data_IF_066111759190
#
_entry.id   IF_066111759190
#
_cell.length_a   1.000
_cell.length_b   1.000
_cell.length_c   1.000
_cell.angle_alpha   90.00
_cell.angle_beta   90.00
_cell.angle_gamma   90.00
#
_symmetry.space_group_name_H-M   'P 1'
#
loop_
_entity.id
_entity.type
_entity.pdbx_description
1 polymer ?
#
# COMPACT_ATOMS: atom_id res chain seq x y z
N UNK A 1 1.35 8.13 16.20
CA UNK A 1 2.79 7.58 16.63
C UNK A 1 2.78 6.03 16.42
N UNK A 2 3.26 5.36 15.20
CA UNK A 2 2.73 4.15 15.09
C UNK A 2 4.01 3.38 15.92
N UNK A 3 4.17 2.60 17.06
CA UNK A 3 5.45 2.34 18.21
C UNK A 3 5.87 1.07 17.86
N UNK A 4 5.46 0.59 17.18
CA UNK A 4 5.75 -0.94 16.51
C UNK A 4 6.08 -1.83 15.30
N UNK A 5 7.62 -1.03 14.98
CA UNK A 5 7.79 -1.55 13.55
C UNK A 5 8.25 -3.03 13.21
N UNK A 6 8.25 -3.77 12.23
CA UNK A 6 8.54 -5.06 12.22
C UNK A 6 9.96 -5.32 12.20
N UNK A 7 10.85 -6.08 12.76
CA UNK A 7 12.26 -6.67 12.41
C UNK A 7 12.97 -6.50 11.07
N UNK A 8 13.72 -5.70 10.47
CA UNK A 8 14.51 -6.32 9.25
C UNK A 8 14.36 -5.18 8.68
N UNK A 9 13.71 -3.67 8.74
CA UNK A 9 13.91 -2.60 7.79
C UNK A 9 15.16 -2.25 7.60
N UNK A 10 15.71 -1.51 6.48
CA UNK A 10 16.77 -0.70 6.33
C UNK A 10 16.59 0.85 6.13
N UNK A 11 16.79 1.61 6.83
CA UNK A 11 16.97 3.13 6.86
C UNK A 11 17.90 4.11 5.41
N UNK A 12 17.09 4.67 5.26
CA UNK A 12 18.21 6.08 3.85
C UNK A 12 17.91 6.87 4.80
N UNK A 13 19.45 7.13 4.44
CA UNK A 13 19.44 8.77 5.32
C UNK A 13 19.17 9.66 4.02
N UNK A 14 18.54 10.83 3.73
CA UNK A 14 18.72 11.79 3.20
C UNK A 14 18.66 13.14 3.35
N UNK A 15 19.51 14.11 2.61
CA UNK A 15 19.85 15.02 3.26
C UNK A 15 18.69 16.14 2.25
N UNK A 16 17.80 17.12 3.32
CA UNK A 16 17.07 18.07 2.46
C UNK A 16 18.05 19.58 2.56
N UNK A 17 18.17 20.60 1.47
CA UNK A 17 18.96 21.08 1.77
C UNK A 17 18.59 22.67 2.31
N UNK A 18 17.29 22.56 2.61
CA UNK A 18 16.47 24.06 2.90
C UNK A 18 15.13 23.27 3.91
N UNK A 19 14.77 24.28 5.14
CA UNK A 19 15.49 25.23 5.42
C UNK A 19 16.64 25.29 5.90
N UNK A 20 17.25 23.97 6.87
CA UNK A 20 17.94 23.52 7.86
C UNK A 20 18.24 22.27 6.97
N UNK A 21 19.74 22.11 6.91
CA UNK A 21 20.36 20.33 6.94
C UNK A 21 19.70 19.31 7.78
N UNK A 22 19.07 18.67 7.71
CA UNK A 22 18.87 17.42 8.71
C UNK A 22 18.35 16.54 8.00
N UNK A 23 19.08 15.26 8.67
CA UNK A 23 18.89 13.85 7.67
C UNK A 23 17.42 13.57 8.48
N UNK A 24 16.60 12.67 7.29
CA UNK A 24 15.50 11.91 7.59
C UNK A 24 15.46 10.84 7.54
N UNK A 25 16.08 9.77 8.29
CA UNK A 25 15.64 8.04 8.61
C UNK A 25 13.74 8.00 7.77
N UNK A 26 14.56 7.65 6.46
CA UNK A 26 13.29 7.77 5.53
C UNK A 26 13.09 5.55 5.41
N UNK A 27 12.36 5.07 5.16
CA UNK A 27 12.30 3.97 5.02
C UNK A 27 12.50 3.87 3.85
N UNK A 28 13.31 2.85 3.18
CA UNK A 28 13.56 2.35 1.63
C UNK A 28 11.78 2.40 1.23
N UNK A 29 11.93 2.43 -0.25
CA UNK A 29 10.68 2.84 -1.16
C UNK A 29 9.85 1.52 -1.09
N UNK A 30 10.59 0.05 -1.16
CA UNK A 30 9.99 -1.25 -0.79
C UNK A 30 9.31 -1.06 0.95
N UNK A 31 9.69 -1.04 1.70
CA UNK A 31 9.07 -1.05 3.25
C UNK A 31 8.14 -0.31 3.28
N UNK A 32 8.11 0.79 2.78
CA UNK A 32 7.19 2.06 2.89
C UNK A 32 5.54 1.26 2.04
N UNK A 33 5.96 0.75 0.61
CA UNK A 33 5.22 -0.04 -0.36
C UNK A 33 4.32 -0.92 0.35
N UNK A 34 5.26 -2.24 1.27
CA UNK A 34 4.25 -2.76 1.91
C UNK A 34 4.17 -2.18 3.36
N UNK A 35 4.24 -1.39 3.85
CA UNK A 35 3.27 -0.83 4.92
C UNK A 35 1.70 -0.35 4.72
N UNK A 36 1.80 0.07 2.92
CA UNK A 36 0.71 0.76 2.48
C UNK A 36 -0.31 -0.22 1.89
N UNK A 37 0.17 -1.30 1.40
CA UNK A 37 -0.10 -2.57 1.04
C UNK A 37 -0.92 -3.46 2.29
N UNK A 38 -0.16 -3.33 3.47
CA UNK A 38 -0.81 -3.80 4.30
C UNK A 38 -1.80 -3.11 5.28
N UNK A 39 -1.63 -1.62 5.25
CA UNK A 39 -2.88 -1.00 5.22
C UNK A 39 -4.03 -1.17 4.01
N UNK A 40 -3.77 -1.24 3.41
CA UNK A 40 -5.07 -2.17 2.30
C UNK A 40 -5.69 -3.32 2.67
N UNK A 41 -4.77 -4.28 2.59
CA UNK A 41 -5.19 -5.79 3.09
C UNK A 41 -5.86 -5.96 4.17
N UNK A 42 -5.32 -5.07 5.37
CA UNK A 42 -5.38 -5.91 6.76
C UNK A 42 -6.30 -5.06 7.66
N UNK A 43 -6.43 -3.76 7.37
CA UNK A 43 -7.16 -2.53 8.05
C UNK A 43 -8.60 -2.76 7.69
N UNK A 44 -9.50 -3.01 8.73
CA UNK A 44 -10.75 -2.33 9.15
C UNK A 44 -11.41 -1.47 9.08
N UNK A 45 -11.41 -0.79 7.82
CA UNK A 45 -12.15 0.62 8.21
C UNK A 45 -13.70 0.58 8.39
N UNK A 46 -14.06 0.69 9.49
CA UNK A 46 -15.37 0.31 9.75
C UNK A 46 -16.50 0.71 9.35
N UNK A 47 -16.49 2.58 8.93
CA UNK A 47 -16.92 3.58 8.39
C UNK A 47 -16.38 4.11 7.55
N UNK A 48 -15.29 4.25 7.30
CA UNK A 48 -14.23 5.27 6.52
C UNK A 48 -13.13 4.45 5.87
N UNK A 49 -13.46 4.56 4.39
CA UNK A 49 -13.05 4.37 3.29
C UNK A 49 -12.15 5.12 3.54
N UNK A 50 -10.42 4.72 3.07
CA UNK A 50 -9.43 5.28 2.84
C UNK A 50 -9.28 5.40 1.36
N UNK A 51 -9.57 6.47 0.44
CA UNK A 51 -9.40 6.35 -1.33
C UNK A 51 -7.88 6.87 -1.17
N UNK A 52 -6.75 7.49 -0.30
CA UNK A 52 -5.45 7.88 -0.65
C UNK A 52 -4.72 6.57 -0.42
N UNK A 53 -4.77 5.54 0.07
CA UNK A 53 -4.21 4.39 0.60
C UNK A 53 -4.10 3.79 -1.16
N UNK A 54 -5.46 4.18 -1.76
CA UNK A 54 -5.65 2.77 -2.91
C UNK A 54 -5.19 4.09 -4.15
N UNK A 55 -4.93 5.95 -4.33
CA UNK A 55 -3.73 6.58 -4.94
C UNK A 55 -2.50 5.89 -4.99
N UNK A 56 -1.93 5.89 -3.53
CA UNK A 56 -0.64 5.66 -3.51
C UNK A 56 -0.17 4.41 -4.08
N UNK A 57 -1.37 3.41 -3.86
CA UNK A 57 -1.31 1.81 -4.87
C UNK A 57 -0.92 1.98 -5.95
N UNK A 58 -1.99 3.11 -6.91
CA UNK A 58 -1.68 3.21 -8.25
C UNK A 58 0.05 3.94 -8.44
N UNK A 59 0.12 4.98 -7.88
CA UNK A 59 1.51 5.73 -7.61
C UNK A 59 2.69 4.61 -7.53
N UNK A 60 2.74 3.42 -6.88
CA UNK A 60 4.12 2.65 -6.90
C UNK A 60 3.94 1.81 -8.08
N UNK A 61 2.60 1.51 -8.36
CA UNK A 61 2.40 0.76 -9.63
C UNK A 61 2.80 1.52 -11.14
N UNK A 62 2.66 3.07 -11.41
CA UNK A 62 3.14 4.01 -12.01
C UNK A 62 4.50 3.82 -12.33
N UNK A 63 5.18 3.96 -11.26
CA UNK A 63 6.11 4.01 -10.60
C UNK A 63 7.23 2.93 -10.72
N UNK A 64 6.86 1.38 -11.17
CA UNK A 64 7.29 0.46 -11.30
C UNK A 64 8.33 -0.32 -10.22
N UNK A 65 7.66 0.10 -8.99
CA UNK A 65 8.16 0.02 -7.41
C UNK A 65 7.67 -1.69 -7.33
N UNK A 66 8.94 -2.26 -6.69
CA UNK A 66 8.46 -3.66 -6.50
C UNK A 66 8.11 -3.56 -5.43
N UNK A 67 7.21 -4.63 -5.11
CA UNK A 67 6.14 -5.02 -3.72
C UNK A 67 7.50 -6.12 -2.86
N UNK A 68 7.83 -5.91 -2.14
CA UNK A 68 8.00 -7.09 -0.85
C UNK A 68 7.43 -7.79 -0.20
N UNK A 69 7.27 -8.91 -0.68
CA UNK A 69 6.32 -9.75 -0.17
C UNK A 69 6.64 -10.72 0.89
N UNK A 70 7.82 -10.63 1.27
CA UNK A 70 8.25 -11.32 2.79
C UNK A 70 8.25 -10.31 3.62
N UNK A 71 7.98 -8.84 3.49
CA UNK A 71 8.13 -7.48 4.39
C UNK A 71 6.69 -7.87 4.48
N UNK A 72 5.55 -7.53 3.65
CA UNK A 72 4.35 -7.65 3.85
C UNK A 72 3.86 -8.68 4.57
N UNK A 73 4.23 -9.99 4.45
CA UNK A 73 3.95 -11.24 5.51
C UNK A 73 4.49 -10.77 6.71
N UNK A 74 5.47 -10.41 7.25
CA UNK A 74 5.71 -10.20 8.76
C UNK A 74 4.71 -9.14 8.76
N UNK A 75 4.79 -8.31 8.50
CA UNK A 75 3.81 -7.19 8.85
C UNK A 75 1.93 -7.74 9.07
N UNK A 76 1.85 -8.85 7.84
CA UNK A 76 0.79 -9.15 7.86
C UNK A 76 0.53 -10.66 9.82
N UNK A 77 1.36 -10.94 9.62
CA UNK A 77 1.71 -11.92 10.58
C UNK A 77 2.20 -11.30 12.36
N UNK A 78 2.40 -9.81 12.35
CA UNK A 78 2.69 -9.07 13.42
C UNK A 78 1.25 -8.30 14.23
N UNK A 79 0.67 -8.11 12.95
CA UNK A 79 -1.11 -7.68 13.26
C UNK A 79 -2.06 -8.85 13.20
N UNK A 80 -1.87 -10.00 12.88
CA UNK A 80 -2.70 -11.22 13.40
C UNK A 80 -3.25 -11.41 12.20
N UNK A 81 -3.30 -10.23 11.22
CA UNK A 81 -4.02 -11.22 9.60
C UNK A 81 -3.36 -12.20 9.17
N UNK A 82 -2.84 -12.32 9.41
CA UNK A 82 -1.82 -13.81 8.53
C UNK A 82 -1.33 -15.21 9.67
N UNK A 83 -2.11 -16.05 9.37
CA UNK A 83 -1.44 -17.22 10.88
C UNK A 83 -1.30 -18.37 9.99
N UNK A 84 -0.85 -18.36 8.39
CA UNK A 84 -0.69 -19.83 7.69
C UNK A 84 0.71 -19.83 8.01
N UNK A 85 1.26 -21.69 7.58
CA UNK A 85 2.69 -22.11 8.33
C UNK A 85 3.01 -21.40 6.54
N UNK A 86 2.36 -21.23 5.47
CA UNK A 86 2.45 -21.02 4.04
C UNK A 86 3.16 -19.52 3.34
N UNK A 87 3.97 -19.32 3.09
CA UNK A 87 4.59 -18.22 2.49
C UNK A 87 3.05 -17.55 1.99
N UNK A 88 3.70 -16.05 1.87
CA UNK A 88 2.55 -15.01 1.30
C UNK A 88 3.31 -15.22 -0.11
N UNK A 89 2.90 -15.90 -1.31
CA UNK A 89 3.28 -16.25 -2.44
C UNK A 89 2.47 -15.15 -3.24
N UNK A 90 2.68 -15.04 -4.75
CA UNK A 90 1.76 -14.14 -5.34
C UNK A 90 0.71 -14.24 -5.66
N UNK A 91 0.20 -16.09 -5.71
CA UNK A 91 -1.13 -16.58 -6.14
C UNK A 91 -1.89 -15.72 -4.37
N UNK A 92 -1.33 -16.16 -3.51
CA UNK A 92 -2.39 -16.18 -1.65
C UNK A 92 -2.49 -14.37 -2.08
N UNK A 93 -1.39 -13.58 -2.03
CA UNK A 93 -1.35 -11.94 -2.27
C UNK A 93 -2.59 -12.00 -3.49
N UNK A 94 -2.54 -11.95 -4.30
CA UNK A 94 -3.45 -11.39 -5.34
C UNK A 94 -4.73 -12.11 -4.81
N UNK A 95 -5.48 -12.79 -4.34
CA UNK A 95 -6.26 -13.75 -4.19
C UNK A 95 -6.93 -12.87 -2.85
N UNK A 96 -6.10 -12.87 -2.13
CA UNK A 96 -6.55 -12.01 -0.69
C UNK A 96 -6.77 -10.06 -1.41
N UNK A 97 -5.83 -9.53 -2.24
CA UNK A 97 -6.55 -8.56 -2.96
C UNK A 97 -7.33 -8.18 -3.27
N UNK A 98 -7.92 -9.80 -4.31
CA UNK A 98 -9.47 -9.34 -4.88
C UNK A 98 -10.03 -9.21 -4.05
N UNK A 99 -10.04 -10.09 -3.25
CA UNK A 99 -11.72 -10.25 -2.15
C UNK A 99 -11.25 -8.90 -0.98
N UNK A 100 -10.07 -7.95 -1.11
CA UNK A 100 -10.48 -6.26 -0.16
C UNK A 100 -11.07 -5.78 -1.58
N UNK A 101 -10.37 -6.07 -2.97
CA UNK A 101 -11.19 -4.78 -3.59
C UNK A 101 -12.51 -4.98 -3.76
N UNK A 102 -13.27 -6.51 -4.05
CA UNK A 102 -14.55 -6.81 -4.05
C UNK A 102 -15.46 -6.17 -3.07
N UNK A 103 -15.10 -6.32 -1.88
CA UNK A 103 -15.28 -5.12 -0.67
C UNK A 103 -15.29 -3.92 -0.34
N UNK A 104 -14.56 -3.29 -1.44
CA UNK A 104 -14.92 -1.78 -1.30
C UNK A 104 -15.58 -0.90 -2.35
N UNK A 105 -16.10 -0.03 -1.49
CA UNK A 105 -17.25 0.82 -2.02
C UNK A 105 -15.85 2.18 -2.65
N UNK A 106 -15.95 1.94 -4.13
CA UNK A 106 -14.72 3.12 -4.72
C UNK A 106 -15.22 4.32 -5.01
N UNK A 107 -16.91 4.72 -5.21
CA UNK A 107 -17.44 5.35 -4.98
C UNK A 107 -17.07 6.72 -3.60
N UNK A 108 -16.77 6.09 -2.65
CA UNK A 108 -16.77 7.08 -1.54
C UNK A 108 -14.99 6.53 -1.54
N UNK A 109 -13.98 6.12 -1.97
CA UNK A 109 -12.73 6.38 -2.33
C UNK A 109 -12.36 6.95 -3.26
N UNK A 110 -13.43 7.20 -4.17
CA UNK A 110 -13.15 8.71 -5.07
C UNK A 110 -13.44 9.99 -4.35
N UNK A 111 -14.47 9.90 -3.38
CA UNK A 111 -15.10 11.18 -2.53
C UNK A 111 -13.86 11.42 -1.69
N UNK A 112 -13.00 10.56 -1.00
CA UNK A 112 -11.98 10.58 -0.09
C UNK A 112 -10.68 11.53 -0.92
N UNK A 113 -10.29 10.90 -1.85
CA UNK A 113 -9.58 11.76 -2.47
C UNK A 113 -9.17 12.99 -3.45
N UNK A 114 -10.77 13.10 -4.16
CA UNK A 114 -11.49 14.38 -4.50
C UNK A 114 -10.76 15.71 -4.56
N UNK A 115 -10.78 15.95 -3.06
CA UNK A 115 -10.17 17.04 -2.67
C UNK A 115 -8.93 17.49 -2.69
N UNK A 116 -8.04 16.56 -3.19
CA UNK A 116 -6.56 16.76 -3.10
C UNK A 116 -5.87 16.42 -4.41
N UNK A 117 -6.64 16.23 -5.81
CA UNK A 117 -6.16 15.77 -7.02
C UNK A 117 -6.36 17.39 -7.45
N UNK A 118 -5.09 17.52 -8.54
CA UNK A 118 -5.34 18.41 -9.19
C UNK A 118 -6.17 18.23 -10.64
N UNK A 119 -5.98 16.67 -10.76
CA UNK A 119 -6.87 15.78 -11.79
C UNK A 119 -7.71 15.43 -11.25
N UNK A 120 -8.94 15.48 -11.09
CA UNK A 120 -10.15 15.12 -10.64
C UNK A 120 -10.10 13.31 -11.47
N UNK A 121 -10.27 13.30 -12.53
CA UNK A 121 -10.68 12.43 -13.80
C UNK A 121 -9.49 11.08 -13.60
N UNK A 122 -8.55 11.43 -12.85
CA UNK A 122 -7.62 10.23 -12.70
C UNK A 122 -8.16 9.23 -12.18
N UNK A 123 -9.53 9.35 -11.24
CA UNK A 123 -9.83 8.52 -10.26
C UNK A 123 -10.96 8.04 -11.19
N UNK A 124 -11.97 8.87 -12.58
CA UNK A 124 -12.81 8.13 -12.82
C UNK A 124 -12.40 6.54 -13.30
N UNK A 125 -11.48 6.04 -13.83
CA UNK A 125 -11.41 4.74 -14.32
C UNK A 125 -11.46 3.55 -12.69
N UNK A 126 -11.72 4.81 -11.90
CA UNK A 126 -11.21 3.49 -10.61
C UNK A 126 -12.68 2.78 -10.43
N UNK A 127 -12.10 1.34 -10.11
CA UNK A 127 -13.26 -0.21 -9.98
C UNK A 127 -12.69 -0.93 -9.50
N UNK A 128 -13.81 -1.88 -9.39
CA UNK A 128 -12.81 -3.17 -9.39
C UNK A 128 -12.17 -3.99 -10.53
N UNK A 129 -12.46 -3.70 -11.42
CA UNK A 129 -11.57 -4.26 -12.78
C UNK A 129 -10.28 -3.57 -12.72
N UNK A 130 -10.50 -2.31 -12.56
CA UNK A 130 -9.22 -1.83 -12.77
C UNK A 130 -8.17 -2.05 -11.80
N UNK A 131 -7.97 -2.06 -10.48
CA UNK A 131 -7.82 -2.47 -9.67
C UNK A 131 -7.00 -4.06 -9.53
N UNK A 132 -8.04 -4.68 -9.91
CA UNK A 132 -7.59 -6.07 -10.43
C UNK A 132 -6.59 -6.62 -11.53
N UNK A 133 -6.87 -5.30 -12.28
CA UNK A 133 -5.64 -5.71 -13.44
C UNK A 133 -4.64 -4.80 -13.36
N UNK A 134 -4.24 -3.55 -12.63
CA UNK A 134 -3.24 -2.79 -11.96
C UNK A 134 -2.08 -4.05 -11.37
N UNK A 135 -2.92 -4.34 -10.73
CA UNK A 135 -2.15 -5.59 -9.38
C UNK A 135 -1.37 -6.83 -10.20
N UNK A 136 -1.84 -7.34 -11.28
CA UNK A 136 -0.95 -8.30 -11.84
C UNK A 136 0.75 -7.54 -12.51
N UNK A 137 0.58 -6.58 -12.65
CA UNK A 137 1.72 -5.52 -13.50
C UNK A 137 2.54 -5.50 -12.57
N UNK A 138 2.44 -6.09 -10.75
CA UNK A 138 3.14 -5.78 -10.09
C UNK A 138 4.83 -6.61 -9.86
N UNK A 139 5.27 -5.84 -9.69
CA UNK A 139 6.71 -6.27 -9.39
C UNK A 139 7.00 -6.82 -7.71
N UNK A 140 7.78 -7.87 -7.42
CA UNK A 140 7.81 -8.74 -6.40
C UNK A 140 9.34 -8.67 -6.32
N UNK A 141 10.04 -8.54 -5.54
CA UNK A 141 11.42 -8.47 -4.67
C UNK A 141 11.46 -9.91 -3.72
#
# INVERSE_FOLDING_TARGET
MDIDPPPGFETEARYLLNPIPFSVSTYKIPYLFAGKMHAILCRKWKTRIKGRDWYDLVWYIRNNYSLDLAHLEERMKQSGHFSGKEALDKKKFLEIFSRQVDSMDFEKAKLDVLPFLKEPDSVNIWGNSFFKEIVKSLKYN
#
